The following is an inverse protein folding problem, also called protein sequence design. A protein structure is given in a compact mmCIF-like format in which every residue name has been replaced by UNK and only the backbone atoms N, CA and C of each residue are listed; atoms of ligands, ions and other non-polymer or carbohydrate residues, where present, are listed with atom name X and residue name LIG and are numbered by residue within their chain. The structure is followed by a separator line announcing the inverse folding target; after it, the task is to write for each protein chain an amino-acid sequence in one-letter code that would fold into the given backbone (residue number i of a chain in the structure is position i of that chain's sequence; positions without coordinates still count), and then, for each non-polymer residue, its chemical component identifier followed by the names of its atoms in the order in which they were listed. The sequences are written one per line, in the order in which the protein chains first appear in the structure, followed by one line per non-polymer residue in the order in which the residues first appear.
data_IF_222815381279
#
_entry.id   IF_222815381279
#
_cell.length_a   1.000
_cell.length_b   1.000
_cell.length_c   1.000
_cell.angle_alpha   90.00
_cell.angle_beta   90.00
_cell.angle_gamma   90.00
#
_symmetry.space_group_name_H-M   'P 1'
#
loop_
_entity.id
_entity.type
_entity.pdbx_description
1 polymer ?
#
# COMPACT_ATOMS: atom_id res chain seq x y z
N UNK A 1 -9.67 2.44 11.07
CA UNK A 1 -8.32 2.52 10.75
C UNK A 1 -7.55 3.08 9.98
N UNK A 2 -8.09 3.67 8.74
CA UNK A 2 -7.35 4.75 8.02
C UNK A 2 -7.22 6.11 8.94
N UNK A 3 -8.08 6.98 9.53
CA UNK A 3 -7.30 8.04 10.48
C UNK A 3 -6.68 7.72 11.90
N UNK A 4 -7.00 6.41 12.44
CA UNK A 4 -5.48 5.87 12.92
C UNK A 4 -4.81 6.15 12.68
N UNK A 5 -4.16 5.48 11.78
CA UNK A 5 -2.87 5.20 11.16
C UNK A 5 -2.15 6.40 10.83
N UNK A 6 -3.05 7.53 9.94
CA UNK A 6 -2.55 8.73 9.93
C UNK A 6 -2.23 9.76 11.21
N UNK A 7 -3.24 9.57 12.19
CA UNK A 7 -2.93 10.13 13.55
C UNK A 7 -1.92 9.74 14.26
N UNK A 8 -1.30 8.45 13.94
CA UNK A 8 -0.53 7.68 14.69
C UNK A 8 0.42 7.83 14.27
N UNK A 9 1.09 8.08 12.60
CA UNK A 9 2.11 8.39 11.96
C UNK A 9 2.95 9.61 12.20
N UNK A 10 1.73 10.40 12.30
CA UNK A 10 1.60 12.36 12.78
C UNK A 10 2.04 12.41 13.72
N UNK A 11 2.04 11.91 14.76
CA UNK A 11 2.19 11.96 16.28
C UNK A 11 3.72 11.40 16.45
N UNK A 12 3.97 9.66 16.17
CA UNK A 12 5.31 9.69 16.05
C UNK A 12 6.43 10.29 15.17
N UNK A 13 5.91 10.90 13.91
CA UNK A 13 7.07 11.89 13.27
C UNK A 13 7.11 13.12 14.31
N UNK A 14 6.60 13.73 14.87
CA UNK A 14 5.98 14.66 16.02
C UNK A 14 7.26 14.48 16.81
N UNK A 15 6.71 13.11 17.42
CA UNK A 15 7.53 12.51 19.02
C UNK A 15 9.33 12.49 18.66
N UNK A 16 9.36 11.78 17.92
CA UNK A 16 10.48 10.98 17.16
C UNK A 16 11.35 12.70 16.70
N UNK A 17 10.83 13.41 16.63
CA UNK A 17 11.67 14.56 15.48
C UNK A 17 12.34 14.54 13.96
N UNK A 18 11.03 13.38 13.44
CA UNK A 18 11.64 13.39 11.81
C UNK A 18 12.00 14.30 11.08
N UNK A 19 13.02 13.93 10.43
CA UNK A 19 13.18 15.07 9.26
C UNK A 19 12.39 14.71 8.21
N UNK A 20 11.78 16.40 7.44
CA UNK A 20 11.08 15.95 6.33
C UNK A 20 12.03 15.77 5.32
N UNK A 21 11.11 14.86 3.96
CA UNK A 21 12.12 15.53 2.86
C UNK A 21 11.80 16.84 2.14
N UNK A 22 12.51 17.82 1.44
CA UNK A 22 12.55 18.71 0.65
C UNK A 22 10.45 18.77 -0.26
N UNK A 23 9.95 19.43 0.20
CA UNK A 23 8.79 19.52 -0.43
C UNK A 23 9.42 19.64 -1.65
N UNK A 24 8.48 18.63 -2.87
CA UNK A 24 8.19 18.39 -4.70
C UNK A 24 7.97 19.74 -5.03
N UNK A 25 8.60 20.15 -6.18
CA UNK A 25 8.34 21.80 -6.50
C UNK A 25 8.02 21.15 -8.17
N UNK A 26 7.12 21.75 -8.49
CA UNK A 26 6.56 21.64 -10.22
C UNK A 26 5.26 20.60 -10.25
N UNK A 27 5.42 19.58 -11.19
CA UNK A 27 5.05 18.29 -11.77
C UNK A 27 5.41 16.91 -10.93
N UNK A 28 4.91 16.63 -10.40
CA UNK A 28 5.48 15.12 -9.82
C UNK A 28 5.32 13.97 -10.58
N UNK A 29 4.32 13.85 -11.71
CA UNK A 29 4.91 13.01 -13.00
C UNK A 29 5.54 13.05 -13.73
N UNK A 30 6.27 14.15 -13.59
CA UNK A 30 7.67 14.41 -14.55
C UNK A 30 9.04 13.48 -13.71
N UNK A 31 8.44 13.72 -12.46
CA UNK A 31 10.32 13.55 -11.39
C UNK A 31 10.67 12.10 -11.35
N UNK A 32 11.16 11.33 -11.76
CA UNK A 32 11.77 10.29 -11.50
C UNK A 32 12.31 9.65 -10.47
N UNK A 33 12.76 10.44 -9.27
CA UNK A 33 13.27 10.56 -7.96
C UNK A 33 12.46 10.09 -7.00
N UNK A 34 11.54 10.29 -7.28
CA UNK A 34 10.44 10.06 -6.13
C UNK A 34 10.27 8.87 -5.33
N UNK A 35 10.12 8.52 -4.34
CA UNK A 35 10.16 7.23 -3.53
C UNK A 35 8.30 6.88 -3.86
N UNK A 36 8.49 5.52 -4.64
CA UNK A 36 7.47 4.91 -5.07
C UNK A 36 6.43 4.47 -3.89
N UNK A 37 5.40 4.12 -4.15
CA UNK A 37 4.50 3.49 -2.89
C UNK A 37 4.01 2.27 -3.65
N UNK A 38 3.65 1.83 -2.47
CA UNK A 38 2.80 0.49 -3.29
C UNK A 38 1.50 0.47 -4.46
N UNK A 39 2.08 0.09 -5.24
CA UNK A 39 1.33 0.11 -6.86
C UNK A 39 0.34 -0.72 -6.86
N UNK A 40 -0.09 -2.11 -5.84
CA UNK A 40 -0.61 -3.02 -6.14
C UNK A 40 -1.48 -3.88 -4.68
N UNK A 41 -2.60 -4.16 -3.88
CA UNK A 41 -3.08 -5.11 -3.35
C UNK A 41 -2.19 -5.79 -2.69
N UNK A 42 -1.34 -6.77 -3.25
CA UNK A 42 -0.09 -7.41 -2.84
C UNK A 42 0.90 -6.60 -2.63
N UNK A 43 1.48 -5.87 -3.36
CA UNK A 43 2.49 -4.89 -2.86
C UNK A 43 2.13 -4.44 -1.41
N UNK A 44 1.27 -3.55 -1.32
CA UNK A 44 0.61 -2.64 0.08
C UNK A 44 0.68 -3.82 0.99
N UNK A 45 0.26 -5.28 1.07
CA UNK A 45 -0.16 -6.27 1.97
C UNK A 45 0.99 -6.73 2.55
N UNK A 46 1.96 -6.67 1.36
CA UNK A 46 3.29 -7.04 1.96
C UNK A 46 4.01 -5.79 2.62
N UNK A 47 4.18 -4.42 2.48
CA UNK A 47 4.35 -3.36 3.18
C UNK A 47 3.46 -3.62 4.42
N UNK A 48 2.66 -4.02 4.95
CA UNK A 48 1.50 -3.95 6.07
C UNK A 48 2.06 -4.49 6.79
N UNK A 49 2.56 -6.27 6.30
CA UNK A 49 2.70 -7.99 7.14
C UNK A 49 4.01 -7.00 7.44
N UNK A 50 5.33 -6.54 7.19
CA UNK A 50 6.57 -6.29 7.62
C UNK A 50 6.28 -5.43 8.58
N UNK A 51 5.34 -4.16 8.92
CA UNK A 51 5.36 -2.78 9.62
C UNK A 51 5.19 -3.20 10.92
N UNK A 52 6.24 -2.95 11.88
CA UNK A 52 6.49 -2.85 12.74
C UNK A 52 5.92 -1.73 13.69
N UNK A 53 6.17 -0.71 12.83
CA UNK A 53 4.95 0.47 13.43
C UNK A 53 3.56 0.24 13.95
N UNK A 54 2.62 -0.42 12.46
CA UNK A 54 1.66 -0.61 12.81
C UNK A 54 0.92 -1.48 13.46
N UNK A 55 1.74 -2.91 13.58
CA UNK A 55 1.82 -3.65 14.90
C UNK A 55 1.98 -3.24 16.26
N UNK A 56 2.44 -2.19 16.50
CA UNK A 56 2.63 -1.36 17.46
C UNK A 56 1.54 -0.61 18.01
N UNK A 57 0.94 0.10 17.05
CA UNK A 57 -0.12 1.37 16.90
C UNK A 57 -1.47 0.73 17.01
N UNK A 58 -1.40 -0.53 15.78
CA UNK A 58 -2.91 -0.75 15.56
C UNK A 58 -3.41 -2.25 16.91
N UNK A 59 -2.25 -3.06 17.10
CA UNK A 59 -2.10 -4.09 17.07
C UNK A 59 -2.05 -5.11 16.60
N UNK A 60 -1.05 -6.27 16.69
CA UNK A 60 -0.52 -7.76 16.34
C UNK A 60 -1.67 -8.14 15.50
N UNK A 61 -3.10 -8.53 15.74
CA UNK A 61 -4.27 -9.48 15.75
C UNK A 61 -5.19 -8.52 14.19
N UNK A 62 -4.97 -6.73 14.36
CA UNK A 62 -5.78 -6.58 13.69
C UNK A 62 -4.87 -6.51 12.40
N UNK A 63 -3.31 -6.26 12.30
CA UNK A 63 -2.37 -6.15 11.38
C UNK A 63 -2.36 -7.73 10.64
N UNK A 64 -2.79 -8.90 11.64
CA UNK A 64 -3.13 -9.90 11.08
C UNK A 64 -3.89 -10.26 10.33
N UNK A 65 -5.43 -9.52 10.90
CA UNK A 65 -6.24 -9.65 10.57
C UNK A 65 -6.58 -9.25 8.97
N UNK A 66 -5.85 -8.12 8.63
CA UNK A 66 -6.23 -7.01 7.97
C UNK A 66 -5.48 -7.60 6.76
N UNK A 67 -4.22 -8.30 6.97
CA UNK A 67 -3.50 -8.95 5.75
C UNK A 67 -3.69 -10.10 5.27
N UNK A 68 -4.56 -10.92 6.10
CA UNK A 68 -5.04 -11.99 5.76
C UNK A 68 -6.36 -11.75 5.16
N UNK A 69 -7.10 -10.55 4.59
CA UNK A 69 -8.10 -10.21 4.42
C UNK A 69 -7.77 -9.66 2.89
N UNK A 70 -6.97 -9.14 3.30
CA UNK A 70 -6.05 -8.42 1.82
C UNK A 70 -5.83 -9.64 0.50
N UNK A 71 -4.79 -10.41 1.34
CA UNK A 71 -4.42 -12.25 0.90
C UNK A 71 -5.80 -12.25 -0.19
N UNK A 72 -6.49 -12.62 0.55
CA UNK A 72 -7.88 -13.43 0.09
C UNK A 72 -8.52 -12.58 -0.81
N UNK A 73 -8.94 -11.72 -0.63
CA UNK A 73 -9.23 -10.38 -2.02
C UNK A 73 -8.17 -10.18 -3.13
N UNK A 74 -7.09 -10.50 -2.73
CA UNK A 74 -6.15 -10.43 -3.82
C UNK A 74 -5.97 -12.00 -5.18
N UNK A 75 -6.15 -12.98 -3.87
CA UNK A 75 -6.21 -14.80 -4.37
C UNK A 75 -7.53 -14.63 -4.97
N UNK A 76 -8.74 -14.41 -4.70
CA UNK A 76 -9.80 -14.46 -5.31
C UNK A 76 -9.98 -13.23 -6.93
N UNK A 77 -9.34 -12.48 -7.07
CA UNK A 77 -9.17 -10.74 -8.28
C UNK A 77 -7.80 -12.14 -9.07
N UNK A 78 -7.05 -12.80 -8.84
CA UNK A 78 -6.25 -13.34 -9.70
C UNK A 78 -6.51 -14.32 -9.94
N UNK A 79 -8.24 -14.79 -9.57
CA UNK A 79 -9.05 -16.64 -10.50
C UNK A 79 -9.89 -15.75 -11.82
N UNK A 80 -9.98 -14.43 -11.51
CA UNK A 80 -11.06 -14.07 -12.83
C UNK A 80 -10.17 -13.44 -13.71
N UNK A 81 -10.89 -14.05 -15.39
CA UNK A 81 -10.45 -13.64 -16.42
C UNK A 81 -11.38 -12.58 -16.95
N UNK A 82 -10.55 -11.17 -17.12
CA UNK A 82 -11.17 -10.30 -17.01
C UNK A 82 -11.62 -10.15 -18.58
N UNK A 83 -12.62 -9.08 -18.84
CA UNK A 83 -12.66 -8.67 -20.18
C UNK A 83 -11.70 -8.47 -20.86
N UNK A 84 -11.17 -7.72 -20.70
CA UNK A 84 -9.17 -6.96 -21.02
C UNK A 84 -8.17 -7.88 -21.61
N UNK A 85 -8.34 -8.88 -20.63
CA UNK A 85 -7.36 -10.07 -21.10
C UNK A 85 -8.20 -10.88 -22.22
N UNK A 86 -9.72 -10.92 -22.32
CA UNK A 86 -10.63 -11.59 -23.40
C UNK A 86 -9.98 -11.14 -24.50
N UNK A 87 -10.16 -9.43 -24.47
CA UNK A 87 -10.24 -8.67 -25.65
C UNK A 87 -8.65 -9.09 -26.36
N UNK A 88 -7.44 -8.48 -25.57
CA UNK A 88 -6.29 -8.72 -26.08
C UNK A 88 -5.69 -10.34 -26.56
N UNK A 89 -6.45 -11.11 -26.19
CA UNK A 89 -5.86 -12.56 -26.14
C UNK A 89 -6.25 -13.12 -27.04
N UNK A 90 -7.63 -12.58 -27.50
CA UNK A 90 -8.51 -12.98 -28.90
C UNK A 90 -8.07 -12.19 -30.25
N UNK A 91 -8.11 -10.98 -29.76
CA UNK A 91 -7.52 -10.33 -31.43
C UNK A 91 -6.01 -10.48 -31.44
N UNK A 92 -5.17 -11.26 -30.54
CA UNK A 92 -3.88 -11.46 -31.19
C UNK A 92 -3.64 -13.16 -31.82
N UNK A 93 -4.61 -13.58 -31.79
CA UNK A 93 -4.84 -14.84 -31.80
C UNK A 93 -5.42 -15.49 -33.76
#
# INVERSE_FOLDING_TARGET
LAQAAMLAAGIKGIEDKMELAPPTRGDAYGESDAVDIPQTLRAATETLRGSTFLREVLGDDVVTHYTRAAEWEQEEFDRVVTDWEIARGFERA
#
